data_IF_732294830414
#
_entry.id   IF_732294830414
#
_cell.length_a   1.000
_cell.length_b   1.000
_cell.length_c   1.000
_cell.angle_alpha   90.00
_cell.angle_beta   90.00
_cell.angle_gamma   90.00
#
_symmetry.space_group_name_H-M   'P 1'
#
loop_
_entity.id
_entity.type
_entity.pdbx_description
1 polymer ?
#
# COMPACT_ATOMS: atom_id res chain seq x y z
N UNK A 1 9.06 -2.02 15.43
CA UNK A 1 8.86 -1.90 14.41
C UNK A 1 9.53 -1.30 12.91
N UNK A 2 9.07 -1.66 11.97
CA UNK A 2 9.25 -1.23 10.88
C UNK A 2 8.41 -0.80 10.45
N UNK A 3 8.50 0.85 10.10
CA UNK A 3 7.25 1.45 9.69
C UNK A 3 6.55 1.69 8.50
N UNK A 4 7.95 0.93 7.54
CA UNK A 4 7.25 1.54 6.18
C UNK A 4 6.09 -0.48 6.27
N UNK A 5 6.44 -1.13 6.86
CA UNK A 5 6.11 -2.69 6.62
C UNK A 5 4.45 -2.42 7.57
N UNK A 6 4.69 -1.23 8.46
CA UNK A 6 3.20 -0.70 9.23
C UNK A 6 2.13 0.02 8.22
N UNK A 7 2.95 0.76 7.36
CA UNK A 7 2.38 1.95 6.36
C UNK A 7 1.71 0.76 5.16
N UNK A 8 2.39 -0.30 5.07
CA UNK A 8 1.69 -0.94 3.81
C UNK A 8 0.57 -1.66 4.24
N UNK A 9 0.52 -2.07 5.51
CA UNK A 9 0.01 -2.93 6.34
C UNK A 9 -1.64 -2.19 6.52
N UNK A 10 -1.63 -1.12 6.67
CA UNK A 10 -2.45 -0.19 6.95
C UNK A 10 -3.19 0.27 5.65
N UNK A 11 -2.31 0.90 4.60
CA UNK A 11 -3.14 0.98 2.89
C UNK A 11 -4.10 -0.10 2.61
N UNK A 12 -3.42 -1.69 3.07
CA UNK A 12 -4.10 -2.96 2.55
C UNK A 12 -4.96 -3.31 3.42
N UNK A 13 -5.37 -3.06 4.66
CA UNK A 13 -6.67 -2.58 5.58
C UNK A 13 -7.78 -1.80 5.07
N UNK A 14 -7.73 -0.69 4.75
CA UNK A 14 -8.19 0.41 3.99
C UNK A 14 -8.95 -0.58 3.21
N UNK A 15 -7.40 -1.20 2.01
CA UNK A 15 -8.47 -1.37 0.61
C UNK A 15 -9.19 -2.83 0.52
N UNK A 16 -8.53 -3.59 1.63
CA UNK A 16 -9.63 -4.58 2.08
C UNK A 16 -10.71 -4.28 2.55
N UNK A 17 -11.31 -3.01 3.06
CA UNK A 17 -12.31 -2.69 4.42
C UNK A 17 -12.48 -3.41 5.58
N UNK A 18 -11.49 -4.28 5.36
CA UNK A 18 -11.90 -5.13 6.43
C UNK A 18 -10.46 -5.96 7.57
N UNK A 19 -10.01 -5.70 8.84
CA UNK A 19 -8.64 -6.44 9.27
C UNK A 19 -8.46 -8.11 9.27
N UNK A 20 -9.84 -8.47 8.88
CA UNK A 20 -10.05 -10.08 8.79
C UNK A 20 -9.21 -10.18 7.11
N UNK A 21 -9.90 -9.65 6.30
CA UNK A 21 -9.77 -9.61 4.38
C UNK A 21 -8.29 -9.25 4.60
N UNK A 22 -7.64 -8.16 4.98
CA UNK A 22 -6.13 -7.63 4.89
C UNK A 22 -5.56 -8.91 5.51
N UNK A 23 -5.95 -9.18 6.72
CA UNK A 23 -5.07 -10.20 7.63
C UNK A 23 -4.81 -11.62 6.40
N UNK A 24 -5.75 -11.99 6.12
CA UNK A 24 -5.68 -13.37 5.08
C UNK A 24 -4.93 -12.71 3.89
N UNK A 25 -5.12 -11.67 3.08
CA UNK A 25 -3.88 -11.12 1.89
C UNK A 25 -2.90 -11.08 2.46
N UNK A 26 -2.42 -10.59 3.62
CA UNK A 26 -0.94 -10.53 3.72
C UNK A 26 -0.72 -11.87 4.49
N UNK A 27 -1.34 -12.88 4.77
CA UNK A 27 -0.16 -13.83 5.55
C UNK A 27 -0.39 -13.79 6.68
N UNK A 28 -1.12 -12.91 7.67
CA UNK A 28 -0.63 -12.20 9.14
C UNK A 28 -1.82 -12.87 9.42
N UNK A 29 -1.71 -12.22 11.26
CA UNK A 29 -2.90 -12.41 11.89
C UNK A 29 -3.26 -10.85 12.08
N UNK A 30 -5.12 -10.96 12.56
CA UNK A 30 -5.71 -9.88 12.86
C UNK A 30 -5.04 -9.22 13.73
N UNK A 31 -4.83 -10.05 15.10
CA UNK A 31 -4.05 -9.05 16.28
C UNK A 31 -2.61 -8.79 16.18
N UNK A 32 -1.89 -9.31 15.10
CA UNK A 32 -0.25 -8.49 14.55
C UNK A 32 -0.39 -7.18 13.74
N UNK A 33 -1.87 -7.17 12.77
CA UNK A 33 -1.93 -6.04 12.04
C UNK A 33 -2.63 -5.11 12.85
N UNK A 34 -3.63 -5.46 14.23
CA UNK A 34 -4.27 -4.01 14.74
C UNK A 34 -3.02 -3.80 15.31
N UNK A 35 -2.24 -4.16 16.42
CA UNK A 35 -1.15 -3.85 17.13
C UNK A 35 -0.05 -2.73 15.16
N UNK A 36 0.33 -3.38 14.85
CA UNK A 36 1.05 -2.61 13.61
C UNK A 36 0.48 -1.14 13.74
N UNK A 37 -0.57 -0.95 12.94
CA UNK A 37 -1.68 0.17 12.71
C UNK A 37 -1.97 0.96 14.37
N UNK A 38 -1.89 0.24 15.99
CA UNK A 38 -2.09 1.31 17.10
C UNK A 38 -0.99 1.61 16.96
N UNK A 39 0.41 1.24 17.16
CA UNK A 39 1.56 1.33 17.10
C UNK A 39 2.17 2.43 16.36
N UNK A 40 1.50 2.76 14.76
CA UNK A 40 1.33 4.04 13.81
C UNK A 40 0.81 4.96 14.23
N UNK A 41 -0.46 4.87 14.66
CA UNK A 41 -1.33 5.89 15.64
C UNK A 41 -0.54 6.57 16.53
N UNK A 42 -0.07 5.73 17.34
CA UNK A 42 0.44 6.21 18.54
C UNK A 42 2.37 7.22 17.85
N UNK A 43 2.33 6.68 17.19
CA UNK A 43 3.88 7.53 16.73
C UNK A 43 3.06 8.59 16.00
N UNK A 44 2.35 8.66 15.02
CA UNK A 44 1.79 9.74 14.54
C UNK A 44 0.91 10.92 14.93
N UNK A 45 0.63 10.36 16.65
CA UNK A 45 -0.48 10.89 17.29
C UNK A 45 -1.61 11.11 17.04
N UNK A 46 -2.19 10.65 16.06
CA UNK A 46 -3.32 10.80 15.27
C UNK A 46 -3.80 9.43 15.51
N UNK A 47 -5.43 9.19 15.46
CA UNK A 47 -6.49 8.17 14.81
C UNK A 47 -6.28 8.38 13.49
N UNK A 48 -6.18 6.73 12.92
CA UNK A 48 -6.14 6.93 11.55
C UNK A 48 -7.68 6.15 11.07
N UNK A 49 -7.76 5.38 12.04
CA UNK A 49 -8.82 4.48 11.77
C UNK A 49 -10.15 4.14 13.01
N UNK A 50 -11.28 4.72 12.46
CA UNK A 50 -12.53 4.56 13.10
C UNK A 50 -13.25 3.25 13.21
N UNK A 51 -12.89 2.35 14.67
CA UNK A 51 -12.89 1.17 14.54
C UNK A 51 -14.31 0.91 15.36
N UNK A 52 -15.38 0.62 14.76
CA UNK A 52 -16.26 0.22 15.08
C UNK A 52 -16.89 -1.10 14.87
N UNK A 53 -17.33 -2.07 16.11
CA UNK A 53 -17.39 -3.61 15.95
C UNK A 53 -18.03 -4.16 14.56
N UNK A 54 -18.98 -3.15 13.73
CA UNK A 54 -19.53 -2.99 12.69
C UNK A 54 -19.22 -2.99 11.03
N UNK A 55 -18.44 -1.25 11.57
CA UNK A 55 -17.72 -0.77 10.43
C UNK A 55 -16.29 0.21 10.53
N UNK A 56 -15.65 -0.49 9.56
CA UNK A 56 -14.28 0.30 9.42
C UNK A 56 -14.32 1.63 8.70
N UNK A 57 -13.91 2.90 9.23
CA UNK A 57 -14.07 3.72 8.41
C UNK A 57 -12.94 4.71 8.69
N UNK A 58 -12.37 5.48 7.88
CA UNK A 58 -11.87 6.35 8.01
C UNK A 58 -11.62 7.63 8.69
N UNK A 59 -10.73 8.35 9.27
CA UNK A 59 -10.49 9.70 9.88
C UNK A 59 -9.95 10.89 9.16
N UNK A 60 -10.52 11.73 9.07
CA UNK A 60 -9.88 13.00 8.26
C UNK A 60 -8.52 12.66 8.40
N UNK A 61 -7.51 12.66 9.21
CA UNK A 61 -5.84 12.40 9.09
C UNK A 61 -6.02 10.74 8.83
N UNK A 62 -6.48 9.85 9.07
CA UNK A 62 -6.65 8.63 7.95
C UNK A 62 -6.69 8.52 6.74
N UNK A 63 -7.30 9.45 6.44
CA UNK A 63 -7.81 9.87 4.38
C UNK A 63 -6.87 10.59 3.82
N UNK A 64 -5.51 11.65 4.53
CA UNK A 64 -4.52 12.17 4.31
C UNK A 64 -3.76 11.48 4.17
N UNK A 65 -3.59 10.45 5.31
CA UNK A 65 -2.45 9.91 5.67
C UNK A 65 -2.58 8.72 4.38
N UNK A 66 -3.72 8.07 4.29
CA UNK A 66 -4.03 7.06 2.94
C UNK A 66 -3.56 7.90 1.20
N UNK A 67 -3.86 8.73 1.01
CA UNK A 67 -3.66 9.21 -0.15
C UNK A 67 -2.11 9.59 -0.43
N UNK A 68 -1.38 10.18 0.78
CA UNK A 68 -0.33 9.94 0.94
C UNK A 68 0.42 8.63 0.94
N UNK A 69 0.44 7.71 1.92
CA UNK A 69 1.06 6.58 1.58
C UNK A 69 0.45 5.61 0.64
N UNK A 70 -0.50 5.68 -0.26
CA UNK A 70 -0.57 5.54 -1.97
C UNK A 70 0.44 5.63 -2.64
N UNK A 71 0.37 7.47 -2.90
CA UNK A 71 1.63 7.67 -3.70
C UNK A 71 3.06 7.67 -3.03
N UNK A 72 3.39 7.29 -2.09
CA UNK A 72 4.76 6.94 -1.59
C UNK A 72 5.15 5.53 -2.23
N UNK A 73 3.95 4.46 -1.92
CA UNK A 73 4.54 3.24 -2.19
C UNK A 73 4.33 2.98 -3.94
N UNK A 74 3.78 3.78 -4.35
CA UNK A 74 3.75 3.89 -6.18
C UNK A 74 5.07 4.07 -6.25
N UNK A 75 5.46 5.47 -6.06
CA UNK A 75 6.72 6.08 -6.21
C UNK A 75 8.17 5.34 -5.64
N UNK A 76 7.82 4.35 -4.56
CA UNK A 76 9.07 3.15 -4.55
C UNK A 76 8.81 2.05 -5.57
N UNK A 77 7.71 1.78 -5.67
CA UNK A 77 7.76 0.58 -6.81
C UNK A 77 7.97 0.43 -8.10
N UNK A 78 7.88 2.32 -8.48
CA UNK A 78 8.61 2.85 -9.91
C UNK A 78 9.55 2.94 -9.26
N UNK A 79 10.63 3.08 -8.34
CA UNK A 79 11.91 3.41 -8.10
C UNK A 79 12.89 1.84 -8.58
N UNK A 80 11.90 0.84 -7.67
CA UNK A 80 12.32 -0.30 -7.42
C UNK A 80 12.36 -0.69 -9.10
N UNK A 81 11.29 -0.56 -10.16
CA UNK A 81 10.89 -1.16 -11.30
C UNK A 81 12.38 -0.68 -12.32
N UNK A 82 12.59 0.63 -12.44
CA UNK A 82 13.86 0.88 -12.75
C UNK A 82 15.19 0.38 -12.53
N UNK A 83 15.35 0.35 -11.30
CA UNK A 83 16.46 -0.66 -11.04
C UNK A 83 16.25 -2.08 -11.93
N UNK A 84 14.81 -2.81 -11.63
CA UNK A 84 15.08 -4.25 -12.17
C UNK A 84 15.07 -4.04 -13.59
N UNK A 85 14.49 -3.03 -14.38
CA UNK A 85 14.58 -2.90 -15.96
C UNK A 85 16.33 -2.48 -16.18
N UNK A 86 17.15 -2.09 -15.55
CA UNK A 86 18.59 -1.47 -15.06
C UNK A 86 19.06 -2.80 -15.29
N UNK A 87 18.77 -3.71 -14.45
CA UNK A 87 19.47 -5.35 -14.06
C UNK A 87 18.68 -6.50 -14.89
N UNK A 88 18.08 -5.85 -15.86
CA UNK A 88 17.41 -6.79 -16.64
C UNK A 88 17.83 -6.42 -18.05
N UNK A 89 18.75 -6.74 -18.63
CA UNK A 89 18.95 -6.21 -20.05
C UNK A 89 18.28 -6.77 -21.07
N UNK A 90 17.28 -5.83 -21.29
CA UNK A 90 16.04 -6.65 -22.01
C UNK A 90 16.52 -7.56 -23.88
N UNK A 91 16.61 -8.96 -23.09
CA UNK A 91 17.34 -9.52 -24.49
C UNK A 91 15.96 -10.39 -25.04
N UNK A 92 16.19 -9.92 -26.67
CA UNK A 92 14.54 -10.38 -27.29
C UNK A 92 14.50 -9.48 -28.62
N UNK A 93 13.58 -10.23 -29.25
CA UNK A 93 12.91 -9.25 -30.51
C UNK A 93 12.00 -8.91 -30.07
N UNK A 94 11.74 -7.69 -29.69
CA UNK A 94 10.82 -6.80 -29.87
C UNK A 94 10.01 -6.63 -31.13
N UNK A 95 8.45 -7.10 -31.57
CA UNK A 95 7.95 -6.73 -33.06
C UNK A 95 7.07 -5.71 -32.87
N UNK A 96 6.81 -4.77 -32.64
CA UNK A 96 6.30 -3.56 -32.55
C UNK A 96 5.09 -3.38 -33.28
N UNK A 97 4.08 -3.47 -33.70
CA UNK A 97 2.83 -3.51 -34.36
C UNK A 97 2.10 -1.90 -34.28
N UNK A 98 2.37 -1.05 -35.32
CA UNK A 98 1.63 0.17 -35.10
C UNK A 98 1.24 0.76 -36.28
N UNK A 99 -0.10 1.14 -36.33
CA UNK A 99 -1.07 1.61 -37.72
C UNK A 99 -0.12 3.12 -37.60
N UNK A 100 -0.67 3.31 -38.73
CA UNK A 100 0.58 4.53 -39.85
C UNK A 100 -0.57 5.90 -39.54
N UNK A 101 -1.17 5.95 -38.21
CA UNK A 101 -2.13 7.72 -38.01
C UNK A 101 -1.16 7.29 -36.25
N UNK A 102 0.03 7.70 -36.33
CA UNK A 102 0.83 8.69 -34.86
C UNK A 102 1.59 9.62 -35.77
N UNK A 103 1.01 10.87 -35.72
CA UNK A 103 1.58 12.24 -35.87
C UNK A 103 3.19 12.31 -35.68
#
# INVERSE_FOLDING_TARGET
>A
MDRWSAMQSFVRVVESGSFVAAAERLGTSTSSLSRQIADLEQHLGARLLNRTTRRLSLTESGQAFYERSVALLSDLAEAESIVGQAAVAPRGTLRLTCSYNMA
#
